data_IF_613752509778
#
_entry.id   IF_613752509778
#
_cell.length_a   1.000
_cell.length_b   1.000
_cell.length_c   1.000
_cell.angle_alpha   90.00
_cell.angle_beta   90.00
_cell.angle_gamma   90.00
#
_symmetry.space_group_name_H-M   'P 1'
#
loop_
_entity.id
_entity.type
_entity.pdbx_description
1 polymer ?
#
# COMPACT_ATOMS: atom_id res chain seq x y z
N UNK A 1 -13.18 -4.19 -15.23
CA UNK A 1 -13.04 -5.59 -16.07
C UNK A 1 -11.78 -6.45 -15.87
N UNK A 2 -11.97 -7.68 -15.99
CA UNK A 2 -11.06 -8.85 -16.17
C UNK A 2 -11.08 -9.28 -17.75
N UNK A 3 -9.97 -9.56 -18.40
CA UNK A 3 -10.03 -9.95 -19.66
C UNK A 3 -9.43 -11.58 -19.47
N UNK A 4 -10.06 -12.57 -19.81
CA UNK A 4 -9.25 -13.77 -19.81
C UNK A 4 -8.85 -14.27 -21.47
N UNK A 5 -7.49 -14.09 -21.32
CA UNK A 5 -6.35 -14.57 -22.33
C UNK A 5 -6.72 -15.72 -23.09
N UNK A 6 -7.22 -16.97 -22.10
CA UNK A 6 -7.88 -18.22 -22.88
C UNK A 6 -8.79 -18.39 -24.10
N UNK A 7 -9.70 -17.58 -23.44
CA UNK A 7 -11.28 -17.52 -24.25
C UNK A 7 -11.45 -16.24 -24.91
N UNK A 8 -10.63 -15.36 -24.61
CA UNK A 8 -10.58 -13.99 -25.19
C UNK A 8 -11.85 -13.16 -24.94
N UNK A 9 -12.37 -13.71 -23.59
CA UNK A 9 -13.79 -12.87 -22.76
C UNK A 9 -13.54 -11.81 -22.17
N UNK A 10 -14.10 -10.51 -21.86
CA UNK A 10 -13.86 -9.39 -20.99
C UNK A 10 -15.47 -9.54 -19.95
N UNK A 11 -15.11 -9.85 -18.98
CA UNK A 11 -15.92 -9.77 -17.68
C UNK A 11 -15.86 -8.10 -17.32
N UNK A 12 -16.67 -7.64 -16.66
CA UNK A 12 -16.82 -6.95 -16.03
C UNK A 12 -17.30 -7.29 -14.74
N UNK A 13 -16.03 -6.32 -13.71
CA UNK A 13 -16.78 -7.06 -11.90
C UNK A 13 -17.12 -5.96 -11.23
N UNK A 14 -17.05 -4.96 -11.61
CA UNK A 14 -17.77 -3.52 -11.02
C UNK A 14 -19.20 -3.12 -11.51
N UNK A 15 -20.33 -2.02 -10.90
CA UNK A 15 -21.40 -2.20 -11.83
C UNK A 15 -21.68 -0.53 -11.40
N UNK A 16 -21.36 0.06 -10.38
CA UNK A 16 -21.29 1.58 -9.94
C UNK A 16 -20.41 2.56 -9.44
N UNK A 17 -19.45 1.82 -10.48
CA UNK A 17 -18.33 3.40 -10.86
C UNK A 17 -19.06 4.65 -11.94
N UNK A 18 -18.83 5.83 -11.31
CA UNK A 18 -19.55 7.05 -12.14
C UNK A 18 -18.46 8.08 -11.89
N UNK A 19 -18.13 8.77 -12.70
CA UNK A 19 -17.33 10.02 -12.73
C UNK A 19 -17.75 10.78 -11.85
N UNK A 20 -16.46 11.47 -11.33
CA UNK A 20 -16.74 12.27 -10.15
C UNK A 20 -17.46 11.75 -9.07
N UNK A 21 -17.71 10.65 -8.57
CA UNK A 21 -18.80 10.08 -8.05
C UNK A 21 -17.80 8.51 -7.01
N UNK A 22 -17.98 7.72 -7.69
CA UNK A 22 -17.49 6.02 -7.32
C UNK A 22 -16.06 5.67 -8.19
N UNK A 23 -14.78 5.16 -8.23
CA UNK A 23 -13.70 4.65 -8.79
C UNK A 23 -13.81 3.47 -8.03
N UNK A 24 -13.23 2.12 -8.84
CA UNK A 24 -12.96 0.81 -8.53
C UNK A 24 -11.68 0.44 -8.75
N UNK A 25 -10.96 0.40 -8.41
CA UNK A 25 -9.48 -0.38 -8.86
C UNK A 25 -8.64 0.75 -9.60
N UNK A 26 -8.23 1.35 -9.37
CA UNK A 26 -7.98 2.68 -9.50
C UNK A 26 -7.94 4.15 -8.58
N UNK A 27 -7.01 4.47 -8.55
CA UNK A 27 -6.98 5.51 -7.56
C UNK A 27 -7.79 6.72 -7.48
N UNK A 28 -7.98 7.67 -6.80
CA UNK A 28 -8.29 9.06 -7.08
C UNK A 28 -7.26 10.37 -6.57
N UNK A 29 -7.26 11.15 -7.05
CA UNK A 29 -6.03 12.47 -7.06
C UNK A 29 -5.20 12.57 -6.47
N UNK A 30 -5.76 12.45 -4.65
CA UNK A 30 -4.91 12.02 -3.55
C UNK A 30 -4.01 11.03 -3.37
N UNK A 31 -4.49 9.76 -3.63
CA UNK A 31 -3.88 8.62 -3.90
C UNK A 31 -2.47 8.68 -4.99
N UNK A 32 -2.49 9.05 -6.10
CA UNK A 32 -2.20 9.32 -6.97
C UNK A 32 -0.85 10.17 -6.73
N UNK A 33 -1.65 11.69 -6.22
CA UNK A 33 -0.21 12.38 -5.81
C UNK A 33 0.66 12.14 -4.58
N UNK A 34 -0.23 12.04 -3.42
CA UNK A 34 0.43 11.36 -2.09
C UNK A 34 0.83 10.17 -1.74
N UNK A 35 0.62 9.19 -2.07
CA UNK A 35 0.38 7.65 -2.17
C UNK A 35 1.58 7.30 -3.32
N UNK A 36 1.94 8.35 -4.19
CA UNK A 36 2.77 7.65 -5.45
C UNK A 36 2.20 6.22 -6.50
N UNK A 37 0.80 6.09 -6.33
CA UNK A 37 0.24 4.85 -7.04
C UNK A 37 -0.94 5.18 -7.91
N UNK A 38 -1.48 4.23 -8.81
CA UNK A 38 -2.20 4.06 -9.49
C UNK A 38 -3.63 3.34 -9.67
N UNK A 39 -2.34 2.08 -9.80
CA UNK A 39 -3.18 0.50 -9.81
C UNK A 39 -3.34 0.19 -8.44
N UNK A 40 -4.93 0.62 -8.45
CA UNK A 40 -5.43 -0.16 -6.74
C UNK A 40 -6.10 -1.00 -6.30
N UNK A 41 -5.54 -2.47 -7.16
CA UNK A 41 -5.98 -3.81 -6.80
C UNK A 41 -4.82 -4.58 -7.21
N UNK A 42 -4.80 -5.66 -6.21
CA UNK A 42 -3.99 -7.15 -6.53
C UNK A 42 -4.47 -8.25 -6.83
N UNK A 43 -3.60 -8.67 -7.35
CA UNK A 43 -4.20 -10.67 -7.67
C UNK A 43 -3.80 -11.43 -6.50
N UNK A 44 -4.43 -12.46 -6.54
CA UNK A 44 -3.80 -13.37 -5.50
C UNK A 44 -2.95 -14.24 -5.81
N UNK A 45 -2.18 -15.07 -5.06
CA UNK A 45 -0.67 -15.55 -5.78
C UNK A 45 -1.42 -16.51 -6.82
N UNK A 46 -2.32 -17.12 -6.19
CA UNK A 46 -3.15 -18.22 -7.16
C UNK A 46 -4.28 -17.86 -8.33
N UNK A 47 -4.48 -16.44 -8.39
CA UNK A 47 -5.26 -16.05 -9.69
C UNK A 47 -6.83 -16.18 -9.36
N UNK A 48 -7.09 -16.61 -8.02
CA UNK A 48 -8.95 -16.62 -7.92
C UNK A 48 -9.26 -15.83 -7.43
N UNK A 49 -8.59 -14.71 -6.95
CA UNK A 49 -9.37 -13.37 -6.07
C UNK A 49 -8.89 -12.19 -6.57
N UNK A 50 -9.35 -10.74 -6.15
CA UNK A 50 -8.85 -9.52 -6.82
C UNK A 50 -8.98 -8.90 -5.34
N UNK A 51 -7.86 -8.36 -5.24
CA UNK A 51 -8.05 -7.41 -3.98
C UNK A 51 -8.45 -6.27 -4.62
N UNK A 52 -9.09 -4.89 -4.22
CA UNK A 52 -9.16 -3.73 -4.84
C UNK A 52 -9.72 -2.48 -4.04
N UNK A 53 -9.02 -1.48 -4.04
CA UNK A 53 -9.66 -0.35 -3.47
C UNK A 53 -11.08 0.71 -4.10
N UNK A 54 -12.15 0.81 -3.39
CA UNK A 54 -12.96 1.55 -4.11
C UNK A 54 -12.86 2.73 -2.99
N UNK A 55 -13.02 3.94 -4.08
CA UNK A 55 -13.32 5.28 -3.61
C UNK A 55 -14.51 6.12 -3.73
N UNK A 56 -15.40 6.81 -3.11
CA UNK A 56 -16.20 7.40 -2.99
C UNK A 56 -16.13 8.72 -2.97
N UNK A 57 -16.19 9.49 -3.86
CA UNK A 57 -15.43 11.26 -4.27
C UNK A 57 -16.73 12.04 -4.14
N UNK A 58 -18.04 11.83 -3.86
CA UNK A 58 -19.56 12.36 -3.51
C UNK A 58 -19.08 13.52 -2.73
N UNK A 59 -18.66 13.30 -2.16
CA UNK A 59 -18.48 14.28 -0.87
C UNK A 59 -16.97 14.86 -0.83
N UNK A 60 -16.24 14.75 -1.99
CA UNK A 60 -15.15 15.90 -2.24
C UNK A 60 -15.57 17.23 -3.00
N UNK A 61 -14.89 17.69 -2.87
CA UNK A 61 -15.07 19.29 -3.99
C UNK A 61 -14.75 19.30 -5.43
N UNK A 62 -15.29 19.85 -5.96
CA UNK A 62 -14.90 19.97 -7.36
C UNK A 62 -13.71 20.79 -8.10
N UNK A 63 -13.13 20.86 -8.56
CA UNK A 63 -12.11 21.82 -8.98
C UNK A 63 -11.99 22.16 -11.06
N UNK A 64 -12.66 23.10 -11.50
CA UNK A 64 -12.44 23.22 -12.83
C UNK A 64 -11.34 24.08 -13.19
N UNK A 65 -10.26 23.59 -14.07
CA UNK A 65 -9.44 24.04 -14.78
C UNK A 65 -9.34 24.27 -16.18
N UNK A 66 -8.60 25.36 -17.19
CA UNK A 66 -8.80 25.93 -17.99
C UNK A 66 -8.00 24.65 -18.48
N UNK A 67 -7.89 24.00 -19.64
CA UNK A 67 -6.97 23.73 -20.36
C UNK A 67 -7.25 24.39 -21.78
N UNK A 68 -6.31 24.78 -22.28
CA UNK A 68 -5.76 25.39 -23.48
C UNK A 68 -5.31 24.36 -24.61
N UNK A 69 -6.04 24.13 -25.48
CA UNK A 69 -5.30 23.61 -26.65
C UNK A 69 -5.43 24.54 -27.94
N UNK A 70 -5.77 23.83 -29.08
CA UNK A 70 -5.24 24.54 -30.17
C UNK A 70 -6.26 25.87 -31.29
N UNK A 71 -7.57 25.41 -29.82
CA UNK A 71 -8.52 26.28 -30.13
C UNK A 71 -8.62 27.95 -29.46
N UNK A 72 -9.38 28.93 -30.22
CA UNK A 72 -9.55 29.90 -29.64
C UNK A 72 -9.47 30.32 -28.30
N UNK A 73 -10.27 29.39 -27.56
CA UNK A 73 -11.15 29.31 -26.18
C UNK A 73 -10.88 27.87 -25.41
N UNK A 74 -10.23 28.05 -24.38
CA UNK A 74 -10.42 26.77 -23.56
C UNK A 74 -11.55 26.21 -23.02
N UNK A 75 -10.64 24.36 -23.39
CA UNK A 75 -12.55 23.59 -22.65
C UNK A 75 -12.27 23.84 -21.10
N UNK A 76 -12.87 23.58 -20.12
CA UNK A 76 -13.02 23.63 -18.26
C UNK A 76 -12.93 22.20 -18.27
N UNK A 77 -11.64 21.34 -17.57
CA UNK A 77 -11.69 20.29 -17.56
C UNK A 77 -12.27 20.55 -15.63
N UNK A 78 -13.47 19.36 -15.20
CA UNK A 78 -14.07 19.34 -13.77
C UNK A 78 -13.82 18.23 -13.30
N UNK A 79 -13.23 18.26 -12.21
CA UNK A 79 -12.49 16.71 -11.70
C UNK A 79 -12.63 16.62 -9.82
N UNK A 80 -12.81 15.84 -9.14
CA UNK A 80 -12.61 16.13 -7.62
C UNK A 80 -11.33 16.40 -7.21
N UNK A 81 -11.05 17.54 -6.55
CA UNK A 81 -9.98 18.09 -5.92
C UNK A 81 -10.22 18.41 -4.23
N UNK A 82 -9.88 18.06 -3.12
CA UNK A 82 -9.54 18.23 -2.11
C UNK A 82 -8.73 19.16 -1.81
N UNK A 83 -8.85 20.42 -1.58
CA UNK A 83 -8.04 21.23 -0.35
C UNK A 83 -7.55 21.02 0.71
N UNK A 84 -6.09 21.51 1.29
CA UNK A 84 -6.05 21.31 2.50
C UNK A 84 -6.69 21.65 3.45
N UNK A 85 -7.32 20.72 4.45
CA UNK A 85 -8.55 20.75 5.29
C UNK A 85 -10.20 20.36 5.00
N UNK A 86 -10.27 20.10 3.60
CA UNK A 86 -11.63 19.50 2.99
C UNK A 86 -11.58 17.83 2.79
N UNK A 87 -12.91 17.44 2.33
CA UNK A 87 -12.90 16.08 2.55
C UNK A 87 -12.32 15.74 1.41
N UNK A 88 -11.57 14.38 1.93
CA UNK A 88 -10.94 13.36 0.51
C UNK A 88 -12.34 12.46 1.02
N UNK A 89 -11.63 11.30 -0.36
CA UNK A 89 -12.93 10.27 -0.47
C UNK A 89 -13.32 9.25 0.38
N UNK A 90 -14.25 8.50 0.71
CA UNK A 90 -13.88 7.67 1.75
C UNK A 90 -13.65 5.91 0.65
N UNK A 91 -12.34 6.12 1.05
CA UNK A 91 -12.20 4.46 0.70
C UNK A 91 -12.39 3.52 1.35
N UNK A 92 -13.03 2.42 0.39
CA UNK A 92 -12.53 0.62 1.03
C UNK A 92 -12.02 0.19 0.45
N UNK A 93 -11.93 -1.41 1.24
CA UNK A 93 -11.17 -2.60 0.41
C UNK A 93 -12.15 -3.72 0.34
N UNK A 94 -12.01 -3.96 -1.17
CA UNK A 94 -13.23 -5.18 -1.61
C UNK A 94 -12.23 -6.19 -1.83
N UNK A 95 -12.49 -7.36 -1.33
CA UNK A 95 -12.24 -8.60 -2.44
C UNK A 95 -13.55 -9.36 -3.63
N UNK A 96 -12.59 -9.94 -4.00
CA UNK A 96 -13.69 -10.35 -5.49
C UNK A 96 -13.22 -11.82 -6.06
N UNK A 97 -14.04 -12.74 -5.36
CA UNK A 97 -13.86 -14.21 -5.86
C UNK A 97 -14.21 -14.13 -7.25
N UNK A 98 -13.08 -14.65 -8.08
CA UNK A 98 -13.74 -14.77 -9.74
C UNK A 98 -14.91 -15.81 -9.95
N UNK A 99 -14.29 -17.01 -9.58
CA UNK A 99 -15.58 -18.41 -9.34
C UNK A 99 -17.30 -18.14 -8.97
N UNK A 100 -17.09 -17.90 -8.21
CA UNK A 100 -18.64 -17.15 -6.91
C UNK A 100 -19.19 -15.65 -7.70
N UNK A 101 -18.31 -15.01 -8.88
CA UNK A 101 -18.23 -13.80 -8.97
C UNK A 101 -19.15 -13.11 -7.90
N UNK A 102 -18.79 -13.01 -6.65
CA UNK A 102 -18.91 -12.26 -5.49
C UNK A 102 -17.80 -11.02 -5.35
N UNK A 103 -18.80 -9.98 -4.59
CA UNK A 103 -17.62 -8.41 -4.60
C UNK A 103 -17.93 -8.75 -2.40
N UNK A 104 -17.47 -9.38 -1.80
CA UNK A 104 -17.12 -8.62 -0.39
C UNK A 104 -16.25 -7.44 0.19
N UNK A 105 -16.56 -6.64 1.06
CA UNK A 105 -16.40 -5.68 1.53
C UNK A 105 -15.37 -6.33 2.81
N UNK A 106 -13.93 -5.94 2.88
CA UNK A 106 -13.28 -6.70 3.90
C UNK A 106 -13.96 -5.35 5.32
N UNK A 107 -13.94 -5.62 6.86
CA UNK A 107 -14.58 -5.04 7.57
C UNK A 107 -13.15 -4.33 8.57
N UNK A 108 -12.83 -3.02 7.78
CA UNK A 108 -12.16 -2.17 8.31
C UNK A 108 -12.53 -0.55 7.89
N UNK A 109 -12.15 -0.11 9.13
CA UNK A 109 -12.54 1.44 9.11
C UNK A 109 -10.72 1.57 8.70
N UNK A 110 -10.83 2.64 8.12
CA UNK A 110 -9.75 3.56 8.13
C UNK A 110 -9.68 4.84 7.28
N UNK A 111 -9.31 6.05 7.57
CA UNK A 111 -8.99 7.36 6.75
C UNK A 111 -8.34 7.22 5.47
N UNK A 112 -6.97 6.14 4.95
CA UNK A 112 -6.67 6.21 4.22
C UNK A 112 -5.89 4.69 4.50
N UNK A 113 -5.55 3.70 3.17
CA UNK A 113 -5.44 2.29 2.59
C UNK A 113 -4.18 2.26 1.71
N UNK A 114 -3.32 3.13 1.90
CA UNK A 114 -2.27 3.46 0.70
C UNK A 114 -1.44 2.28 0.31
N UNK A 115 -1.54 0.92 0.99
CA UNK A 115 -1.13 -0.25 0.19
C UNK A 115 -1.80 -1.45 0.56
N UNK A 116 -1.75 -2.36 -0.47
CA UNK A 116 -2.26 -3.61 -0.32
C UNK A 116 -1.37 -5.07 -0.76
N UNK A 117 -1.37 -5.85 -0.15
CA UNK A 117 -0.58 -6.93 -1.10
C UNK A 117 -0.67 -8.76 -0.22
N UNK A 118 -0.71 -9.15 -1.01
CA UNK A 118 -0.98 -10.93 -0.68
C UNK A 118 0.01 -11.23 -0.10
N UNK A 119 0.25 -11.96 0.87
CA UNK A 119 1.25 -12.67 1.49
C UNK A 119 1.34 -13.95 0.61
N UNK A 120 2.67 -14.73 1.00
CA UNK A 120 2.97 -15.72 0.58
C UNK A 120 1.42 -17.55 0.78
N UNK A 121 0.98 -17.00 1.96
CA UNK A 121 -0.01 -17.90 1.55
C UNK A 121 -1.25 -16.83 1.07
N UNK A 122 -1.78 -18.01 0.43
CA UNK A 122 -2.61 -16.68 -0.90
C UNK A 122 -4.32 -16.89 0.05
N UNK A 123 -4.09 -17.01 1.47
CA UNK A 123 -5.44 -16.83 2.15
C UNK A 123 -5.56 -15.47 2.63
N UNK A 124 -4.47 -15.14 2.95
CA UNK A 124 -4.18 -13.54 3.69
C UNK A 124 -3.57 -12.57 2.86
N UNK A 125 -3.93 -11.51 3.05
CA UNK A 125 -4.16 -10.03 2.65
C UNK A 125 -3.52 -9.81 3.60
N UNK A 126 -2.51 -8.47 2.96
CA UNK A 126 -1.38 -8.13 4.40
C UNK A 126 -2.35 -6.07 3.56
N UNK A 127 -2.54 -4.89 4.49
CA UNK A 127 -3.07 -3.98 3.83
C UNK A 127 -2.47 -2.94 4.92
N UNK A 128 -2.06 -1.70 4.81
CA UNK A 128 -1.70 -0.59 5.46
C UNK A 128 -2.77 0.16 5.94
N UNK A 129 -2.76 1.00 7.15
CA UNK A 129 -3.78 2.07 6.99
C UNK A 129 -3.47 3.04 7.73
N UNK A 130 -4.18 4.26 7.52
CA UNK A 130 -3.88 5.47 8.16
C UNK A 130 -4.71 6.49 8.88
N UNK A 131 -4.33 6.81 10.02
CA UNK A 131 -5.40 8.02 10.15
C UNK A 131 -5.15 9.10 9.41
N UNK A 132 -6.32 10.15 9.69
CA UNK A 132 -6.09 11.25 8.93
C UNK A 132 -4.59 12.11 9.30
N UNK A 133 -4.43 12.21 10.17
CA UNK A 133 -3.17 13.24 10.25
C UNK A 133 -2.02 12.17 10.32
N UNK A 134 -1.86 11.02 9.73
CA UNK A 134 -0.60 9.99 9.20
C UNK A 134 0.57 9.81 10.49
N UNK A 135 -0.19 9.93 11.51
CA UNK A 135 1.04 9.64 12.55
C UNK A 135 0.25 8.13 13.31
N UNK A 136 -0.40 7.42 12.65
CA UNK A 136 -0.88 6.46 12.96
C UNK A 136 -0.38 5.60 11.93
N UNK A 137 0.24 4.08 12.11
CA UNK A 137 0.47 3.99 10.78
C UNK A 137 -0.05 2.44 11.48
N UNK A 138 -0.86 1.37 10.68
CA UNK A 138 -1.19 0.07 11.30
C UNK A 138 -1.18 -0.98 10.05
N UNK A 139 -0.61 -2.05 9.87
CA UNK A 139 -0.41 -3.22 9.37
C UNK A 139 -1.34 -4.07 10.19
N UNK A 140 -2.30 -4.34 8.81
CA UNK A 140 -3.24 -5.43 8.98
C UNK A 140 -3.18 -6.67 8.21
N UNK A 141 -3.76 -7.66 8.54
CA UNK A 141 -3.97 -9.03 7.44
C UNK A 141 -5.40 -9.73 7.91
N UNK A 142 -5.16 -9.77 6.54
CA UNK A 142 -7.21 -10.50 6.57
C UNK A 142 -7.11 -11.54 5.96
N UNK A 143 -7.85 -12.67 6.83
CA UNK A 143 -7.73 -14.11 6.27
C UNK A 143 -9.01 -14.12 5.44
N UNK A 144 -9.32 -14.59 3.96
CA UNK A 144 -10.42 -14.75 3.16
C UNK A 144 -11.70 -15.85 3.78
N UNK A 145 -10.78 -17.25 4.15
CA UNK A 145 -11.45 -18.34 4.33
C UNK A 145 -12.19 -17.47 5.91
N UNK A 146 -11.70 -17.63 6.99
CA UNK A 146 -11.76 -17.05 8.12
C UNK A 146 -12.73 -15.79 8.56
N UNK A 147 -12.62 -14.94 7.27
CA UNK A 147 -13.14 -13.74 7.59
C UNK A 147 -12.14 -13.06 8.88
N UNK A 148 -11.17 -13.66 9.28
CA UNK A 148 -10.58 -12.71 10.33
C UNK A 148 -9.98 -11.40 10.10
N UNK A 149 -9.74 -10.32 10.92
CA UNK A 149 -9.14 -9.19 10.30
C UNK A 149 -8.08 -8.97 12.05
N UNK A 150 -7.04 -8.97 11.55
CA UNK A 150 -6.00 -8.92 12.52
C UNK A 150 -4.79 -8.20 12.29
N UNK A 151 -4.27 -7.16 13.66
CA UNK A 151 -2.82 -6.47 13.61
C UNK A 151 -1.90 -7.20 13.61
N UNK A 152 -1.34 -6.92 12.43
CA UNK A 152 0.68 -7.55 12.67
C UNK A 152 1.26 -6.67 13.15
N UNK A 153 1.23 -5.24 13.10
CA UNK A 153 2.03 -4.07 13.24
C UNK A 153 1.42 -2.84 13.76
N UNK A 154 1.97 -1.94 14.75
CA UNK A 154 1.39 -0.41 14.59
C UNK A 154 2.66 0.20 14.40
N UNK A 155 2.52 1.13 13.71
CA UNK A 155 3.30 2.43 14.21
C UNK A 155 2.68 4.28 14.62
N UNK A 156 3.31 4.48 15.77
CA UNK A 156 2.95 5.76 16.02
C UNK A 156 4.42 6.65 16.51
N UNK A 157 4.10 7.84 15.74
CA UNK A 157 4.62 8.76 16.06
C UNK A 157 4.17 9.95 16.42
N UNK A 158 4.45 11.38 17.50
CA UNK A 158 3.91 12.84 17.75
C UNK A 158 3.69 13.54 16.37
N UNK A 159 4.54 13.40 15.13
CA UNK A 159 4.81 14.49 14.44
C UNK A 159 3.89 13.44 13.29
N UNK A 160 4.49 12.50 12.75
CA UNK A 160 4.36 11.94 11.36
C UNK A 160 4.72 10.15 11.51
N UNK A 161 4.56 9.47 10.47
CA UNK A 161 4.77 8.28 9.95
C UNK A 161 4.68 7.88 8.91
N UNK A 162 5.62 7.77 8.21
CA UNK A 162 5.97 7.76 6.37
C UNK A 162 5.19 6.27 5.72
N UNK A 163 4.59 5.99 5.04
CA UNK A 163 4.03 4.86 4.36
C UNK A 163 5.13 3.98 4.27
N UNK A 164 5.15 2.71 4.33
CA UNK A 164 6.12 1.50 4.43
C UNK A 164 6.14 1.05 3.19
N UNK A 165 6.89 1.27 1.92
CA UNK A 165 7.04 0.58 0.82
C UNK A 165 7.88 -0.86 0.65
N UNK A 166 8.40 -0.70 1.91
CA UNK A 166 9.71 -1.81 2.02
C UNK A 166 8.96 -3.32 2.53
N UNK A 167 7.98 -3.47 3.03
CA UNK A 167 7.29 -4.90 3.21
C UNK A 167 7.59 -5.31 2.64
N UNK A 168 8.33 -6.64 2.90
CA UNK A 168 8.46 -8.08 2.14
C UNK A 168 8.54 -9.15 3.72
N UNK A 169 7.57 -10.02 2.85
CA UNK A 169 6.79 -11.38 3.47
C UNK A 169 8.14 -12.51 2.98
N UNK A 170 8.56 -13.02 3.98
CA UNK A 170 9.75 -14.10 4.04
C UNK A 170 8.70 -15.65 3.73
N UNK A 171 9.03 -17.04 3.34
CA UNK A 171 8.09 -18.22 2.94
C UNK A 171 7.79 -18.36 4.16
N UNK A 172 8.28 -17.75 5.63
CA UNK A 172 7.49 -18.23 6.66
C UNK A 172 6.67 -17.80 7.41
N UNK A 173 6.27 -16.52 6.32
CA UNK A 173 5.34 -15.51 6.71
C UNK A 173 5.91 -14.05 8.18
N UNK A 174 6.97 -14.64 8.03
CA UNK A 174 7.83 -13.23 8.97
C UNK A 174 8.00 -12.52 8.42
N UNK A 175 8.05 -10.70 8.31
CA UNK A 175 8.17 -9.93 7.51
C UNK A 175 9.47 -9.10 7.78
N UNK A 176 9.77 -8.75 7.18
CA UNK A 176 11.31 -7.37 6.63
C UNK A 176 9.93 -6.01 7.13
N UNK A 177 10.27 -5.08 7.79
CA UNK A 177 9.80 -3.85 7.82
C UNK A 177 11.01 -2.63 7.92
N UNK A 178 10.68 -1.09 7.43
CA UNK A 178 11.54 -0.33 7.74
C UNK A 178 11.12 0.52 8.95
N UNK A 179 11.43 0.94 9.94
CA UNK A 179 11.04 2.49 10.69
C UNK A 179 12.16 3.27 11.65
N UNK A 180 11.28 4.56 11.40
CA UNK A 180 12.18 5.29 12.24
C UNK A 180 12.13 5.77 13.67
N UNK A 181 11.77 4.76 14.33
CA UNK A 181 11.51 4.54 15.68
C UNK A 181 12.54 4.81 16.89
N UNK A 182 13.60 4.25 16.10
CA UNK A 182 15.15 4.83 16.91
C UNK A 182 15.68 6.15 16.41
N UNK A 183 14.68 6.93 15.98
CA UNK A 183 15.24 8.16 15.47
C UNK A 183 16.03 8.28 13.56
N UNK A 184 16.36 6.80 13.61
CA UNK A 184 17.30 6.72 12.00
C UNK A 184 16.02 5.88 11.13
N UNK A 185 15.88 5.88 9.94
CA UNK A 185 15.37 4.27 9.31
C UNK A 185 16.14 3.38 9.01
N UNK A 186 15.74 2.46 10.07
CA UNK A 186 16.33 1.04 10.06
C UNK A 186 15.41 -0.05 9.54
N UNK A 187 15.96 -1.31 9.49
CA UNK A 187 15.48 -2.26 8.92
C UNK A 187 15.39 -3.50 10.34
N UNK A 188 14.07 -3.93 10.72
CA UNK A 188 13.57 -4.78 11.71
C UNK A 188 12.85 -6.02 10.88
N UNK A 189 13.31 -7.10 11.45
CA UNK A 189 12.68 -8.49 11.29
C UNK A 189 11.22 -8.76 12.28
N UNK A 190 10.19 -9.26 11.86
CA UNK A 190 9.02 -9.60 12.74
C UNK A 190 8.36 -10.89 12.48
N UNK A 191 8.33 -11.77 12.99
CA UNK A 191 7.51 -12.48 12.96
C UNK A 191 6.23 -12.68 12.71
N UNK A 192 5.58 -13.82 11.84
CA UNK A 192 4.59 -14.15 11.34
C UNK A 192 3.39 -13.23 11.88
N UNK A 193 3.60 -13.39 13.40
CA UNK A 193 2.36 -12.32 14.26
C UNK A 193 2.30 -11.22 14.59
N UNK A 194 3.69 -10.41 14.18
CA UNK A 194 3.97 -9.20 13.84
C UNK A 194 5.10 -8.87 15.27
N UNK A 195 5.31 -9.92 16.07
CA UNK A 195 6.18 -9.25 16.80
C UNK A 195 7.68 -9.52 16.52
N UNK A 196 8.17 -8.22 16.77
CA UNK A 196 9.65 -8.28 16.73
C UNK A 196 10.67 -8.98 16.53
N UNK A 197 11.47 -9.38 16.51
CA UNK A 197 12.32 -10.60 16.30
C UNK A 197 13.63 -10.01 16.62
N UNK A 198 13.74 -8.85 15.74
CA UNK A 198 15.41 -8.20 15.72
C UNK A 198 15.48 -6.87 15.09
N UNK A 199 16.68 -5.90 15.27
CA UNK A 199 16.52 -4.59 14.52
C UNK A 199 17.92 -5.44 13.86
N UNK A 200 17.60 -5.43 12.35
CA UNK A 200 18.64 -5.55 11.53
C UNK A 200 20.00 -4.56 11.34
N UNK A 201 19.48 -3.40 11.16
CA UNK A 201 21.06 -2.52 11.14
C UNK A 201 20.27 -1.05 11.96
N UNK A 202 21.77 -0.61 12.53
CA UNK A 202 21.75 0.37 14.09
C UNK A 202 22.40 1.38 13.47
N UNK A 203 22.46 2.79 14.36
CA UNK A 203 23.92 3.53 13.85
C UNK A 203 22.91 5.14 14.10
N UNK A 204 24.32 6.31 13.84
CA UNK A 204 23.10 7.39 13.72
C UNK A 204 23.61 8.02 12.30
N UNK A 205 22.61 7.16 11.75
CA UNK A 205 22.82 6.72 9.89
C UNK A 205 21.20 6.05 9.70
N UNK A 206 20.85 6.04 8.37
CA UNK A 206 19.32 5.99 7.90
C UNK A 206 19.95 5.18 6.56
N UNK A 207 19.19 3.78 6.61
CA UNK A 207 18.65 3.06 5.46
C UNK A 207 17.89 3.81 4.51
N UNK A 208 18.63 4.33 3.48
CA UNK A 208 18.16 5.42 2.62
C UNK A 208 17.32 4.81 1.30
N UNK A 209 17.31 3.26 1.02
CA UNK A 209 16.98 2.24 -0.24
C UNK A 209 16.93 1.35 0.44
N UNK A 210 15.83 0.06 0.08
CA UNK A 210 15.71 -1.08 0.19
C UNK A 210 16.17 -1.89 -1.08
N UNK A 211 16.63 -2.49 -1.40
CA UNK A 211 16.65 -2.86 -2.82
C UNK A 211 16.43 -4.78 -2.61
N UNK A 212 15.83 -5.37 -1.63
CA UNK A 212 15.19 -6.52 -1.17
C UNK A 212 15.79 -7.75 -0.43
N UNK A 213 15.62 -8.86 -0.06
CA UNK A 213 16.03 -10.12 0.31
C UNK A 213 16.67 -10.98 -0.64
N UNK A 214 17.71 -11.38 -0.64
CA UNK A 214 18.18 -13.11 -1.02
C UNK A 214 17.56 -14.02 -0.41
N UNK A 215 16.82 -14.92 -0.88
CA UNK A 215 16.34 -16.16 0.03
C UNK A 215 17.53 -17.07 0.09
N UNK A 216 18.36 -17.25 -0.95
CA UNK A 216 19.58 -18.00 -1.02
C UNK A 216 20.52 -17.87 -0.34
N UNK A 217 20.96 -16.58 -0.26
CA UNK A 217 22.00 -16.32 0.70
C UNK A 217 21.56 -15.96 1.98
N UNK A 218 20.30 -15.50 2.30
CA UNK A 218 19.86 -15.02 3.52
C UNK A 218 20.29 -13.53 3.88
N UNK A 219 20.23 -12.60 2.80
CA UNK A 219 20.96 -11.62 3.18
C UNK A 219 19.87 -10.53 2.05
N UNK A 220 20.00 -9.23 3.27
CA UNK A 220 19.35 -8.26 2.62
C UNK A 220 20.23 -6.94 2.01
N UNK A 221 19.72 -6.81 1.27
CA UNK A 221 20.60 -5.72 0.30
C UNK A 221 19.81 -3.96 0.47
N UNK A 222 20.38 -3.26 0.64
CA UNK A 222 20.01 -2.04 0.77
C UNK A 222 21.20 -0.47 0.80
N UNK A 223 20.86 0.58 0.44
CA UNK A 223 21.27 2.26 0.72
C UNK A 223 21.25 2.75 2.11
N UNK A 224 22.45 3.26 2.54
CA UNK A 224 22.57 3.79 3.60
C UNK A 224 23.45 5.29 3.48
N UNK A 225 23.48 6.01 4.41
CA UNK A 225 24.21 6.96 4.90
C UNK A 225 25.26 6.53 6.06
N UNK A 226 25.66 4.66 6.30
CA UNK A 226 26.54 4.73 7.17
C UNK A 226 28.13 5.29 6.83
N UNK A 227 28.29 5.85 5.71
CA UNK A 227 30.10 6.51 5.36
C UNK A 227 29.67 8.24 5.21
N UNK A 228 28.42 8.49 5.61
CA UNK A 228 28.20 9.94 5.82
C UNK A 228 27.00 10.59 5.39
N UNK A 229 26.64 11.80 5.58
CA UNK A 229 25.33 12.11 5.07
C UNK A 229 25.26 12.23 3.79
N UNK A 230 26.34 12.46 3.24
CA UNK A 230 26.16 12.78 1.70
C UNK A 230 26.24 11.87 0.81
N UNK A 231 26.82 10.54 1.66
CA UNK A 231 26.84 9.64 0.99
C UNK A 231 26.17 8.35 0.89
N UNK A 232 26.08 7.93 -0.39
CA UNK A 232 24.68 6.77 -0.98
C UNK A 232 25.47 5.16 -0.64
N UNK A 233 25.64 4.93 0.05
CA UNK A 233 26.24 3.33 -0.12
C UNK A 233 25.44 1.91 -0.51
N UNK A 234 25.90 0.80 -1.14
CA UNK A 234 25.28 0.07 -1.30
C UNK A 234 25.51 -1.26 -0.20
N UNK A 235 24.77 -1.67 0.70
CA UNK A 235 25.45 -2.56 1.90
C UNK A 235 24.41 -3.82 1.67
N UNK A 236 24.80 -4.90 2.17
CA UNK A 236 24.04 -6.46 2.89
C UNK A 236 24.26 -6.35 4.31
N UNK A 237 23.36 -7.31 4.90
CA UNK A 237 23.03 -7.87 5.99
C UNK A 237 22.67 -8.96 6.47
N UNK A 238 22.84 -9.62 6.70
CA UNK A 238 22.41 -11.19 7.00
C UNK A 238 20.97 -10.95 7.42
N UNK A 239 19.98 -12.37 7.68
CA UNK A 239 18.96 -12.02 8.20
C UNK A 239 18.68 -12.43 9.71
N UNK A 240 19.56 -12.78 10.42
CA UNK A 240 20.63 -12.88 11.45
C UNK A 240 20.68 -11.74 11.99
N UNK A 241 20.78 -10.71 11.19
CA UNK A 241 21.92 -9.10 11.96
C UNK A 241 23.43 -9.32 11.76
N UNK A 242 24.10 -10.25 10.90
CA UNK A 242 25.29 -9.70 10.80
C UNK A 242 25.62 -9.89 9.18
N UNK A 243 26.56 -9.11 9.65
CA UNK A 243 27.36 -9.04 8.30
C UNK A 243 27.78 -10.49 7.30
#
# INVERSE_FOLDING_TARGET
YVFDLKTQQTKQLTFDGEKNRIINGITDWVYEEEFGFVRAFEWSPEGTHLAFLRFDETAVPEYSMPIYGADLYPTLQTFKYPKAGENNAIVSLHLYELEGAKTSKIPVEAYYIPRIIWKNNPDELAFQTFNRHQNELILYQYNKVSEALTVLHKEVDAAYVDVNDNLTFLLDDSFIWTSEKGGYNHLYLHDKNGKEKRQLTSGDWEVTAYYGYDQKRKKIFFQSTAMGSINRDVYSVGINGKN
#
